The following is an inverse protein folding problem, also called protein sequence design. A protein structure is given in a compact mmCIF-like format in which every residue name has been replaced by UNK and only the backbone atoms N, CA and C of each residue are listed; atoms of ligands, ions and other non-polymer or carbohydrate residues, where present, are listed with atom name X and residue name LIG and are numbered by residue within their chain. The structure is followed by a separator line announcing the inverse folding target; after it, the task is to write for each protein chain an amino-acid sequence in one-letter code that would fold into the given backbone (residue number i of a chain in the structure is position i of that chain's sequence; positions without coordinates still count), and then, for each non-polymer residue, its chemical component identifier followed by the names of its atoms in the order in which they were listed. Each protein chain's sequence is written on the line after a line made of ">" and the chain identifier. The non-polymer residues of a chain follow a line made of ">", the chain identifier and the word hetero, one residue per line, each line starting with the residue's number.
data_IF_737859818345
#
_entry.id   IF_737859818345
#
_cell.length_a   1.000
_cell.length_b   1.000
_cell.length_c   1.000
_cell.angle_alpha   90.00
_cell.angle_beta   90.00
_cell.angle_gamma   90.00
#
_symmetry.space_group_name_H-M   'P 1'
#
loop_
_entity.id
_entity.type
_entity.pdbx_description
1 polymer ?
#
# COMPACT_ATOMS: atom_id res chain seq x y z
N UNK A 1 17.13 -4.29 12.17
CA UNK A 1 16.01 -3.21 10.85
C UNK A 1 16.36 -3.13 9.56
N UNK A 2 16.31 -4.02 8.32
CA UNK A 2 16.76 -2.79 7.20
C UNK A 2 15.31 -2.17 6.96
N UNK A 3 15.76 -1.11 6.94
CA UNK A 3 14.82 0.20 6.76
C UNK A 3 15.28 0.68 5.52
N UNK A 4 14.27 1.49 4.53
CA UNK A 4 15.13 2.19 3.24
C UNK A 4 14.13 0.85 2.26
N UNK A 5 13.21 0.10 2.22
CA UNK A 5 13.42 -1.19 0.96
C UNK A 5 12.28 -0.69 -0.22
N UNK A 6 11.01 0.12 0.29
CA UNK A 6 10.50 0.24 -0.94
C UNK A 6 10.26 1.94 -1.30
N UNK A 7 9.94 2.35 -2.62
CA UNK A 7 9.96 3.76 -2.91
C UNK A 7 8.45 4.07 -2.56
N UNK A 8 8.26 5.44 -2.48
CA UNK A 8 6.68 5.83 -2.61
C UNK A 8 5.77 5.31 -3.55
N UNK A 9 6.16 4.89 -4.73
CA UNK A 9 5.41 4.55 -5.48
C UNK A 9 4.84 3.21 -5.88
N UNK A 10 5.60 2.38 -5.04
CA UNK A 10 5.58 0.92 -4.40
C UNK A 10 4.77 0.92 -3.25
N UNK A 11 4.68 1.28 -2.72
CA UNK A 11 3.82 1.66 -1.20
C UNK A 11 2.51 1.83 -2.30
N UNK A 12 2.44 2.78 -2.83
CA UNK A 12 1.16 3.42 -3.52
C UNK A 12 0.71 2.06 -4.57
N UNK A 13 1.16 1.49 -5.51
CA UNK A 13 0.99 0.18 -5.86
C UNK A 13 0.25 -0.96 -4.83
N UNK A 14 1.14 -1.25 -3.88
CA UNK A 14 0.70 -2.08 -2.76
C UNK A 14 -0.68 -1.47 -2.01
N UNK A 15 -1.33 -0.57 -1.86
CA UNK A 15 -2.32 0.27 -1.44
C UNK A 15 -3.34 0.47 -2.11
N UNK A 16 -3.21 0.27 -3.32
CA UNK A 16 -4.30 0.30 -3.91
C UNK A 16 -4.89 -1.02 -4.46
N UNK A 17 -4.28 -1.57 -4.40
CA UNK A 17 -4.24 -3.15 -4.45
C UNK A 17 -5.32 -3.77 -3.73
N UNK A 18 -4.81 -3.81 -2.31
CA UNK A 18 -5.79 -3.35 -1.15
C UNK A 18 -6.79 -2.69 -1.28
N UNK A 19 -7.09 -1.22 -1.40
CA UNK A 19 -8.16 -0.74 -1.73
C UNK A 19 -9.22 -1.72 -2.52
N UNK A 20 -8.54 -1.93 -3.64
CA UNK A 20 -9.30 -2.46 -4.92
C UNK A 20 -9.92 -3.87 -4.42
N UNK A 21 -9.45 -4.77 -3.26
CA UNK A 21 -10.36 -5.46 -2.60
C UNK A 21 -10.80 -5.64 -1.88
N UNK A 22 -10.63 -4.65 -0.69
CA UNK A 22 -11.66 -4.24 0.17
C UNK A 22 -12.99 -3.61 -0.64
N UNK A 23 -12.97 -2.97 -1.77
CA UNK A 23 -14.18 -2.44 -2.30
C UNK A 23 -14.76 -3.78 -2.98
N UNK A 24 -14.00 -4.87 -3.30
CA UNK A 24 -14.29 -6.04 -3.77
C UNK A 24 -15.45 -6.39 -2.69
N UNK A 25 -14.51 -6.74 -1.58
CA UNK A 25 -15.39 -6.96 -0.63
C UNK A 25 -17.19 -6.61 -0.02
N UNK A 26 -16.54 -5.10 -0.15
CA UNK A 26 -17.76 -4.27 0.14
C UNK A 26 -18.94 -4.51 -0.84
N UNK A 27 -18.63 -4.52 -2.00
CA UNK A 27 -19.36 -4.82 -3.15
C UNK A 27 -20.42 -6.46 -3.26
N UNK A 28 -19.58 -7.18 -2.72
CA UNK A 28 -19.77 -8.47 -3.47
C UNK A 28 -20.02 -9.35 -2.07
N UNK A 29 -19.52 -9.18 -1.20
CA UNK A 29 -19.32 -10.02 0.55
C UNK A 29 -18.84 -11.20 0.79
N UNK A 30 -18.34 -11.35 -0.38
CA UNK A 30 -16.74 -12.26 0.25
C UNK A 30 -15.37 -11.84 -0.07
N UNK A 31 -14.44 -12.00 0.76
CA UNK A 31 -13.44 -12.14 0.96
C UNK A 31 -12.27 -12.62 -0.25
N UNK A 32 -11.17 -11.51 -0.95
CA UNK A 32 -10.63 -12.13 -1.63
C UNK A 32 -9.77 -12.46 -1.41
N UNK A 33 -8.87 -14.01 -0.73
CA UNK A 33 -8.62 -14.44 -0.37
C UNK A 33 -7.41 -15.01 -1.74
N UNK A 34 -7.54 -13.84 -2.85
CA UNK A 34 -6.36 -14.24 -3.49
C UNK A 34 -5.04 -13.06 -3.31
N UNK A 35 -3.95 -13.69 -3.34
CA UNK A 35 -2.91 -12.89 -3.30
C UNK A 35 -2.94 -11.25 -4.32
N UNK A 36 -1.54 -10.35 -3.31
CA UNK A 36 -1.65 -9.03 -4.11
C UNK A 36 -1.38 -9.29 -5.57
N UNK A 37 -2.30 -8.35 -6.37
CA UNK A 37 -1.94 -8.41 -7.71
C UNK A 37 -0.93 -7.47 -8.15
N UNK A 38 0.53 -7.90 -7.57
CA UNK A 38 1.18 -6.62 -7.88
C UNK A 38 2.80 -7.24 -8.34
N UNK A 39 3.19 -6.10 -9.10
CA UNK A 39 4.40 -6.46 -10.10
C UNK A 39 5.30 -7.60 -8.77
N UNK A 40 6.24 -8.75 -9.58
CA UNK A 40 6.95 -9.58 -8.98
C UNK A 40 8.09 -8.73 -8.57
N UNK A 41 8.49 -7.23 -9.03
CA UNK A 41 9.71 -6.65 -8.35
C UNK A 41 9.63 -6.38 -6.84
N UNK A 42 8.17 -6.13 -6.42
CA UNK A 42 6.89 -5.37 -5.57
C UNK A 42 7.02 -6.74 -4.69
N UNK A 43 6.66 -8.11 -5.35
CA UNK A 43 6.39 -9.20 -3.82
C UNK A 43 7.42 -9.66 -3.74
N UNK A 44 9.00 -9.33 -4.77
CA UNK A 44 10.25 -10.37 -4.08
C UNK A 44 10.52 -9.37 -2.71
N UNK A 45 10.39 -8.05 -3.30
CA UNK A 45 10.92 -7.31 -1.75
C UNK A 45 9.85 -7.83 -0.60
N UNK A 46 8.68 -8.20 -0.88
CA UNK A 46 7.65 -8.24 0.33
C UNK A 46 8.28 -9.50 1.17
N UNK A 47 8.65 -10.65 -0.17
CA UNK A 47 9.10 -12.19 0.08
C UNK A 47 10.56 -12.20 0.80
N UNK A 48 10.91 -10.43 1.25
CA UNK A 48 12.43 -10.74 1.83
C UNK A 48 12.35 -10.38 3.17
N UNK A 49 11.25 -9.80 3.87
CA UNK A 49 10.99 -9.30 5.15
C UNK A 49 11.07 -10.36 6.04
N UNK A 50 11.55 -10.45 6.97
CA UNK A 50 10.71 -11.16 8.03
C UNK A 50 9.66 -11.11 8.53
N UNK A 51 8.87 -12.70 9.11
CA UNK A 51 7.40 -12.11 9.25
C UNK A 51 7.13 -10.99 10.14
N UNK A 52 8.25 -10.77 10.77
CA UNK A 52 7.23 -9.44 12.10
C UNK A 52 6.82 -8.11 11.28
N UNK A 53 8.37 -8.07 10.67
CA UNK A 53 8.28 -6.60 9.81
C UNK A 53 7.26 -6.82 8.43
N UNK A 54 7.02 -7.55 7.71
CA UNK A 54 5.91 -8.57 6.96
C UNK A 54 4.49 -8.01 7.30
N UNK A 55 4.02 -8.83 8.20
CA UNK A 55 2.82 -8.46 9.38
C UNK A 55 2.95 -6.80 9.66
N UNK A 56 3.66 -6.14 10.27
CA UNK A 56 3.55 -4.82 10.58
C UNK A 56 3.90 -3.62 9.26
N UNK A 57 4.52 -4.18 8.92
CA UNK A 57 4.18 -3.69 6.98
C UNK A 57 2.70 -3.85 6.23
N UNK A 58 1.99 -4.82 6.28
CA UNK A 58 0.85 -5.46 5.38
C UNK A 58 -0.21 -4.25 6.61
N UNK A 59 -0.11 -4.74 7.87
CA UNK A 59 -1.16 -4.10 8.51
C UNK A 59 -1.16 -2.58 8.49
N UNK A 60 -0.17 -1.87 8.62
CA UNK A 60 -0.34 -0.42 8.05
C UNK A 60 -0.74 -0.06 6.50
N UNK A 61 -0.43 -0.62 5.27
CA UNK A 61 -0.63 -0.70 4.26
C UNK A 61 -2.53 -0.92 4.17
N UNK A 62 -2.99 -1.65 4.96
CA UNK A 62 -4.44 -2.08 5.22
C UNK A 62 -4.98 -0.98 6.01
N UNK A 63 -4.41 -0.29 6.54
CA UNK A 63 -5.10 0.91 7.75
C UNK A 63 -5.21 1.98 6.89
N UNK A 64 -3.94 2.36 6.00
CA UNK A 64 -3.72 3.35 5.00
C UNK A 64 -5.06 2.74 3.83
N UNK A 65 -4.99 1.75 3.21
CA UNK A 65 -6.15 1.26 2.38
C UNK A 65 -7.40 1.61 2.70
N UNK A 66 -7.78 1.39 3.77
CA UNK A 66 -9.20 1.63 4.00
C UNK A 66 -9.71 3.38 4.41
N UNK A 67 -8.38 3.90 4.94
CA UNK A 67 -8.78 5.18 4.59
C UNK A 67 -9.36 5.98 3.24
N UNK A 68 -7.99 5.40 2.63
CA UNK A 68 -8.17 5.52 1.21
C UNK A 68 -9.60 4.89 0.61
N UNK A 69 -9.85 3.70 1.28
CA UNK A 69 -11.29 3.38 0.52
C UNK A 69 -12.56 4.47 0.45
N UNK A 70 -12.45 5.06 1.77
CA UNK A 70 -13.45 6.06 2.89
C UNK A 70 -13.65 7.75 1.77
N UNK A 71 -12.64 8.01 1.02
CA UNK A 71 -12.43 8.92 0.65
C UNK A 71 -13.00 9.11 -1.32
N UNK A 72 -12.90 7.57 -1.69
CA UNK A 72 -12.89 6.93 -2.68
C UNK A 72 -14.22 7.30 -3.65
N UNK A 73 -14.80 8.66 -4.09
CA UNK A 73 -15.98 8.78 -4.81
C UNK A 73 -16.26 8.26 -6.46
N UNK A 74 -15.04 7.76 -6.76
CA UNK A 74 -14.53 6.80 -8.28
C UNK A 74 -14.31 8.74 -9.77
N UNK A 75 -14.13 9.55 -9.46
CA UNK A 75 -13.97 10.73 -9.93
C UNK A 75 -12.17 10.24 -10.75
N UNK A 76 -11.84 10.73 -11.55
CA UNK A 76 -10.52 11.07 -12.39
C UNK A 76 -9.68 11.52 -11.25
N UNK A 77 -9.91 13.01 -11.28
CA UNK A 77 -9.25 13.82 -10.24
C UNK A 77 -8.53 13.05 -8.66
N UNK A 78 -9.65 12.10 -8.34
CA UNK A 78 -9.43 11.19 -7.27
C UNK A 78 -8.21 10.65 -7.01
N UNK A 79 -7.88 10.11 -8.15
CA UNK A 79 -6.82 9.14 -8.28
C UNK A 79 -5.08 9.89 -7.89
N UNK A 80 -5.05 10.95 -8.42
CA UNK A 80 -4.05 11.81 -7.88
C UNK A 80 -4.43 12.54 -6.17
N UNK A 81 -5.20 12.85 -6.14
CA UNK A 81 -5.47 12.80 -4.45
C UNK A 81 -5.55 11.71 -3.77
N UNK A 82 -5.56 10.12 -4.32
CA UNK A 82 -5.40 9.30 -3.02
C UNK A 82 -4.21 8.87 -3.19
N UNK A 83 -3.13 9.24 -3.78
CA UNK A 83 -2.07 9.05 -4.40
C UNK A 83 -1.00 9.85 -3.53
N UNK A 84 -1.53 11.07 -3.61
CA UNK A 84 -1.60 12.28 -2.87
C UNK A 84 -1.63 11.99 -0.93
N UNK A 85 -2.77 11.22 -0.79
CA UNK A 85 -3.29 11.13 0.78
C UNK A 85 -2.21 10.03 1.07
N UNK A 86 -2.23 8.76 0.25
CA UNK A 86 -1.26 7.59 0.59
C UNK A 86 0.20 7.93 0.80
N UNK A 87 0.64 8.98 0.13
CA UNK A 87 2.25 9.18 -0.03
C UNK A 87 2.20 10.22 2.03
N UNK A 88 0.94 11.08 1.83
CA UNK A 88 0.87 11.71 3.45
C UNK A 88 1.07 10.50 4.20
N UNK A 89 0.11 9.47 4.57
CA UNK A 89 0.13 8.85 5.82
C UNK A 89 1.40 7.60 5.50
N UNK A 90 1.58 7.55 4.25
CA UNK A 90 2.93 6.66 4.58
C UNK A 90 4.16 6.97 5.35
N UNK A 91 4.21 8.24 4.67
CA UNK A 91 5.56 8.96 5.31
C UNK A 91 5.39 9.42 7.06
N UNK A 92 4.35 9.21 7.38
CA UNK A 92 4.18 9.13 8.98
C UNK A 92 4.11 7.63 9.59
N UNK A 93 3.28 6.71 8.77
CA UNK A 93 3.04 5.27 9.26
C UNK A 93 4.13 4.10 8.68
N UNK A 94 4.66 4.21 7.35
CA UNK A 94 5.55 3.67 6.85
C UNK A 94 6.97 4.06 6.82
N UNK A 95 7.32 5.34 7.64
CA UNK A 95 8.81 5.74 7.33
C UNK A 95 10.00 5.25 7.30
N UNK A 96 9.78 3.78 8.32
CA UNK A 96 11.23 2.63 8.44
C UNK A 96 11.16 2.71 7.05
N UNK A 97 10.34 1.63 6.55
CA UNK A 97 10.12 0.95 4.97
C UNK A 97 10.36 2.26 4.01
N UNK A 98 10.18 3.32 4.05
CA UNK A 98 10.39 4.15 2.58
C UNK A 98 11.93 4.18 1.99
N UNK A 99 12.53 4.24 1.02
CA UNK A 99 13.90 4.06 0.38
C UNK A 99 14.17 5.98 0.78
N UNK A 100 14.88 6.50 1.36
CA UNK A 100 15.02 7.77 0.93
C UNK A 100 15.56 7.59 -0.34
N UNK A 101 15.24 8.89 -0.74
CA UNK A 101 15.63 9.40 -2.77
C UNK A 101 17.46 9.72 -2.11
N UNK A 102 18.13 8.78 -2.81
CA UNK A 102 19.39 9.57 -3.20
C UNK A 102 19.28 10.77 -4.12
N UNK A 103 18.99 11.93 -3.85
CA UNK A 103 19.46 12.86 -5.00
C UNK A 103 20.59 12.59 -5.47
N UNK A 104 20.29 12.81 -7.02
CA UNK A 104 21.44 13.39 -7.61
C UNK A 104 21.96 14.23 -7.66
#
# INVERSE_FOLDING_TARGET
>A
MKTDIFTISEIITIVMDLVDKLKTYELYGFEDESELHIPKPINDKLESLDFSDYNNFISKCSEIAEEILSIKTGELNELNYCHEQITFLAEDMLKSYIRAHEGK
#
